data_IF_254033860349
#
_entry.id   IF_254033860349
#
_cell.length_a   1.000
_cell.length_b   1.000
_cell.length_c   1.000
_cell.angle_alpha   90.00
_cell.angle_beta   90.00
_cell.angle_gamma   90.00
#
_symmetry.space_group_name_H-M   'P 1'
#
loop_
_entity.id
_entity.type
_entity.pdbx_description
1 polymer ?
#
# COMPACT_ATOMS: atom_id res chain seq x y z
N UNK A 1 2.53 -42.67 41.61
CA UNK A 1 1.24 -41.63 41.12
C UNK A 1 1.92 -40.50 40.50
N UNK A 2 1.29 -40.43 39.47
CA UNK A 2 2.39 -39.20 38.51
C UNK A 2 2.05 -37.95 38.66
N UNK A 3 3.48 -37.39 38.78
CA UNK A 3 4.66 -35.99 38.78
C UNK A 3 3.85 -34.64 38.64
N UNK A 4 2.51 -35.35 37.37
CA UNK A 4 1.48 -33.91 36.62
C UNK A 4 0.76 -33.67 37.45
N UNK A 5 -0.27 -34.35 38.52
CA UNK A 5 -1.13 -33.66 39.75
C UNK A 5 -0.80 -32.61 40.54
N UNK A 6 0.36 -33.14 41.13
CA UNK A 6 1.03 -31.71 41.84
C UNK A 6 1.65 -30.56 41.44
N UNK A 7 1.74 -30.56 40.09
CA UNK A 7 2.24 -29.03 39.21
C UNK A 7 1.47 -28.60 38.62
N UNK A 8 -0.15 -29.09 38.53
CA UNK A 8 -1.45 -28.49 38.15
C UNK A 8 -1.93 -27.97 39.23
N UNK A 9 -1.21 -28.57 40.99
CA UNK A 9 -2.36 -27.78 42.16
C UNK A 9 -1.43 -26.79 42.51
N UNK A 10 -0.02 -26.25 42.06
CA UNK A 10 0.88 -25.28 42.42
C UNK A 10 0.42 -24.07 41.46
N UNK A 11 0.14 -24.54 40.23
CA UNK A 11 -0.28 -23.50 39.13
C UNK A 11 -1.63 -23.28 39.47
N UNK A 12 -2.76 -23.67 39.77
CA UNK A 12 -3.74 -23.22 40.19
C UNK A 12 -3.52 -22.09 41.90
N UNK A 13 -2.94 -22.47 42.59
CA UNK A 13 -2.56 -21.66 43.70
C UNK A 13 -1.70 -20.15 43.02
N UNK A 14 -0.83 -20.75 41.97
CA UNK A 14 -0.57 -19.26 41.39
C UNK A 14 -1.98 -18.59 40.65
N UNK A 15 -2.66 -19.16 40.42
CA UNK A 15 -4.17 -18.16 39.68
C UNK A 15 -4.72 -17.65 40.67
N UNK A 16 -4.61 -17.72 42.01
CA UNK A 16 -5.71 -17.54 42.93
C UNK A 16 -4.88 -16.36 43.69
N UNK A 17 -3.83 -16.56 43.41
CA UNK A 17 -3.22 -15.20 44.43
C UNK A 17 -3.31 -13.92 44.01
N UNK A 18 -3.72 -13.00 44.68
CA UNK A 18 -3.93 -11.63 44.60
C UNK A 18 -3.03 -10.55 44.09
N UNK A 19 -1.63 -10.92 44.55
CA UNK A 19 -0.39 -10.60 44.21
C UNK A 19 -0.36 -10.25 42.88
N UNK A 20 0.99 -8.81 42.53
CA UNK A 20 0.63 -8.27 41.10
C UNK A 20 1.74 -9.24 40.53
N UNK A 21 1.88 -10.32 39.30
CA UNK A 21 2.73 -10.60 38.51
C UNK A 21 4.37 -10.21 38.30
N UNK A 22 5.53 -10.91 39.04
CA UNK A 22 6.77 -10.00 39.15
C UNK A 22 6.87 -10.16 37.46
N UNK A 23 7.68 -8.83 36.79
CA UNK A 23 8.04 -8.64 35.71
C UNK A 23 8.79 -9.44 35.10
N UNK A 24 9.80 -9.75 35.92
CA UNK A 24 11.19 -10.80 35.76
C UNK A 24 10.63 -12.58 35.96
N UNK A 25 9.61 -12.83 36.63
CA UNK A 25 8.68 -14.39 36.11
C UNK A 25 9.81 -15.06 37.27
N UNK A 26 10.10 -16.34 36.79
CA UNK A 26 11.03 -17.26 37.42
C UNK A 26 12.23 -16.97 37.20
N UNK A 27 12.52 -15.86 36.41
CA UNK A 27 13.72 -15.24 36.41
C UNK A 27 13.90 -14.51 37.22
N UNK A 28 13.68 -13.60 38.50
CA UNK A 28 13.80 -12.60 39.14
C UNK A 28 14.76 -12.55 40.12
N UNK A 29 15.75 -11.92 40.17
CA UNK A 29 16.88 -12.23 41.65
C UNK A 29 16.52 -11.67 42.57
N UNK A 30 15.36 -11.01 42.66
CA UNK A 30 14.98 -9.95 44.04
C UNK A 30 14.75 -11.23 44.98
N UNK A 31 15.08 -11.24 46.36
CA UNK A 31 15.01 -11.70 47.39
C UNK A 31 14.22 -11.27 48.45
N UNK A 32 14.38 -9.77 48.44
CA UNK A 32 13.90 -9.53 49.86
C UNK A 32 12.09 -9.49 49.63
N UNK A 33 12.00 -9.89 51.33
CA UNK A 33 10.38 -10.25 51.92
C UNK A 33 9.60 -8.99 51.22
N UNK A 34 9.81 -7.63 51.32
CA UNK A 34 9.09 -6.88 50.73
C UNK A 34 8.64 -6.68 48.95
N UNK A 35 9.44 -7.64 48.04
CA UNK A 35 9.43 -7.74 47.22
C UNK A 35 8.49 -8.99 46.80
N UNK A 36 8.39 -10.19 47.74
CA UNK A 36 7.83 -11.04 48.02
C UNK A 36 6.47 -11.06 48.25
N UNK A 37 6.14 -10.26 49.36
CA UNK A 37 4.85 -9.67 49.76
C UNK A 37 4.18 -8.57 48.51
N UNK A 38 4.47 -7.93 47.76
CA UNK A 38 4.23 -7.04 46.98
C UNK A 38 3.66 -7.86 44.84
N UNK A 39 4.87 -8.68 45.35
CA UNK A 39 4.99 -9.80 43.44
C UNK A 39 4.64 -10.84 43.86
N UNK A 40 3.58 -11.85 42.91
CA UNK A 40 3.96 -12.96 42.72
C UNK A 40 4.88 -13.32 42.02
N UNK A 41 5.08 -15.06 41.52
CA UNK A 41 6.20 -15.72 41.01
C UNK A 41 5.62 -17.11 40.57
N UNK A 42 5.85 -17.38 38.97
CA UNK A 42 5.12 -19.17 39.00
C UNK A 42 6.17 -19.62 39.05
N UNK A 43 5.52 -20.72 39.55
CA UNK A 43 6.07 -22.34 39.94
C UNK A 43 7.11 -22.19 39.20
N UNK A 44 8.35 -22.95 39.15
CA UNK A 44 10.08 -23.47 38.03
C UNK A 44 9.68 -24.84 38.06
N UNK A 45 8.69 -24.50 36.43
CA UNK A 45 8.75 -26.04 35.83
C UNK A 45 8.39 -25.46 34.06
N UNK A 46 9.41 -25.75 33.51
CA UNK A 46 8.85 -25.73 31.50
C UNK A 46 8.36 -24.39 31.22
N UNK A 47 8.70 -24.04 30.04
CA UNK A 47 8.88 -22.83 29.60
C UNK A 47 7.30 -22.30 28.81
N UNK A 48 6.33 -23.15 29.42
CA UNK A 48 4.97 -22.80 29.06
C UNK A 48 4.37 -21.86 29.97
N UNK A 49 4.61 -21.92 30.89
CA UNK A 49 3.79 -20.83 31.82
C UNK A 49 4.24 -19.17 31.82
N UNK A 50 4.80 -18.95 30.96
CA UNK A 50 5.05 -17.73 29.79
C UNK A 50 3.93 -17.09 28.90
N UNK A 51 3.21 -18.43 28.73
CA UNK A 51 2.69 -18.56 27.36
C UNK A 51 1.26 -18.09 27.94
N UNK A 52 0.80 -19.28 28.97
CA UNK A 52 -0.72 -19.39 29.92
C UNK A 52 -1.05 -17.80 30.72
N UNK A 53 -0.07 -16.96 31.24
CA UNK A 53 -0.07 -15.63 31.73
C UNK A 53 -0.58 -14.64 30.91
N UNK A 54 -0.16 -14.67 29.42
CA UNK A 54 -0.45 -13.91 27.98
C UNK A 54 -2.05 -13.96 27.68
N UNK A 55 -2.29 -15.56 28.20
CA UNK A 55 -3.75 -16.02 27.58
C UNK A 55 -4.81 -15.75 28.72
N UNK A 56 -4.44 -15.29 30.40
CA UNK A 56 -5.36 -14.80 30.83
C UNK A 56 -5.79 -13.66 31.67
N UNK A 57 -4.61 -12.74 30.73
CA UNK A 57 -4.84 -11.64 30.07
C UNK A 57 -5.91 -10.69 29.27
N UNK A 58 -6.19 -11.71 28.36
CA UNK A 58 -6.88 -12.21 27.20
C UNK A 58 -8.56 -12.72 27.80
N UNK A 59 -8.49 -13.95 28.67
CA UNK A 59 -9.39 -14.21 29.13
C UNK A 59 -10.32 -13.39 30.37
N UNK A 60 -9.66 -12.28 30.93
CA UNK A 60 -10.77 -11.10 31.10
C UNK A 60 -11.40 -10.35 30.12
N UNK A 61 -11.10 -9.92 29.04
CA UNK A 61 -11.66 -9.60 27.95
C UNK A 61 -12.80 -9.98 27.00
N UNK A 62 -12.45 -11.53 27.11
CA UNK A 62 -13.06 -12.50 26.42
C UNK A 62 -14.51 -12.75 26.86
N UNK A 63 -14.74 -12.20 28.22
CA UNK A 63 -16.33 -12.43 28.59
C UNK A 63 -17.62 -11.86 28.52
N UNK A 64 -17.11 -10.81 27.47
CA UNK A 64 -17.79 -9.94 27.02
C UNK A 64 -17.98 -10.21 25.26
N UNK A 65 -17.46 -10.74 24.75
CA UNK A 65 -17.43 -10.41 23.43
C UNK A 65 -18.51 -11.96 22.57
N UNK A 66 -19.60 -11.78 22.21
CA UNK A 66 -20.31 -12.00 21.24
C UNK A 66 -20.23 -11.98 19.59
N UNK A 67 -20.74 -13.20 18.82
CA UNK A 67 -19.71 -13.43 17.43
C UNK A 67 -19.61 -11.82 16.48
N UNK A 68 -19.97 -11.09 17.15
CA UNK A 68 -19.17 -9.36 16.06
C UNK A 68 -18.30 -9.29 16.47
N UNK A 69 -17.20 -9.47 17.45
CA UNK A 69 -15.80 -8.78 17.63
C UNK A 69 -14.26 -10.25 17.14
N UNK A 70 -15.05 -11.41 16.58
CA UNK A 70 -14.31 -11.72 15.79
C UNK A 70 -13.61 -11.02 14.64
N UNK A 71 -14.46 -10.45 13.78
CA UNK A 71 -14.38 -9.46 12.70
C UNK A 71 -13.31 -8.39 13.44
N UNK A 72 -13.79 -7.83 14.57
CA UNK A 72 -13.26 -6.62 15.00
C UNK A 72 -11.54 -6.44 15.55
N UNK A 73 -11.50 -7.96 16.28
CA UNK A 73 -10.18 -8.25 16.30
C UNK A 73 -9.24 -9.02 15.44
N UNK A 74 -9.75 -9.36 14.23
CA UNK A 74 -9.48 -9.64 12.66
C UNK A 74 -8.93 -8.09 12.44
N UNK A 75 -10.30 -7.51 12.15
CA UNK A 75 -10.02 -5.70 11.94
C UNK A 75 -8.73 -4.92 12.74
N UNK A 76 -8.50 -4.92 13.92
CA UNK A 76 -7.58 -4.75 15.29
C UNK A 76 -6.17 -5.36 14.81
N UNK A 77 -6.28 -6.33 14.28
CA UNK A 77 -4.83 -6.80 14.37
C UNK A 77 -4.52 -6.90 12.60
N UNK A 78 -5.30 -6.31 11.60
CA UNK A 78 -5.58 -5.70 10.88
C UNK A 78 -5.61 -4.20 10.71
N UNK A 79 -5.72 -3.85 11.87
CA UNK A 79 -5.56 -2.05 11.99
C UNK A 79 -3.69 -1.95 12.18
N UNK A 80 -3.28 -2.87 12.65
CA UNK A 80 -1.71 -2.49 12.51
C UNK A 80 -0.99 -2.77 11.26
N UNK A 81 -1.66 -3.84 10.39
CA UNK A 81 -1.70 -3.84 8.97
C UNK A 81 -2.33 -2.53 7.89
N UNK A 82 -3.19 -2.32 8.59
CA UNK A 82 -3.96 -1.03 7.43
C UNK A 82 -3.82 0.28 7.63
N UNK A 83 -3.18 0.33 9.20
CA UNK A 83 -1.90 1.55 9.24
C UNK A 83 -0.69 1.21 8.41
N UNK A 84 -0.83 0.47 7.52
CA UNK A 84 0.66 -0.34 7.37
C UNK A 84 0.00 -0.20 5.57
N UNK A 85 -0.69 0.30 5.34
CA UNK A 85 -1.57 0.58 3.86
C UNK A 85 -1.67 1.78 3.26
N UNK A 86 -0.89 2.70 3.84
CA UNK A 86 -0.79 4.23 2.72
C UNK A 86 0.66 4.77 3.05
N UNK A 87 1.02 5.30 2.06
CA UNK A 87 1.87 5.34 1.77
C UNK A 87 3.63 4.88 1.20
N UNK A 88 3.26 4.71 -0.21
CA UNK A 88 4.63 5.42 -0.80
C UNK A 88 5.19 6.52 -1.27
N UNK A 89 6.30 6.76 -1.32
CA UNK A 89 6.79 8.18 -2.06
C UNK A 89 7.00 8.05 -3.26
N UNK A 90 5.75 7.34 -4.07
CA UNK A 90 5.97 7.75 -5.64
C UNK A 90 3.77 7.57 -5.96
N UNK A 91 3.65 7.68 -4.90
CA UNK A 91 1.73 8.09 -5.12
C UNK A 91 1.26 8.75 -6.14
N UNK A 92 1.52 8.77 -7.13
CA UNK A 92 -0.27 8.94 -7.44
C UNK A 92 -0.55 7.42 -8.21
N UNK A 93 0.40 6.14 -8.58
CA UNK A 93 -0.37 5.51 -9.12
C UNK A 93 1.01 3.88 -9.02
N UNK A 94 1.04 3.14 -8.48
CA UNK A 94 -0.07 2.19 -7.31
C UNK A 94 -0.24 2.41 -6.29
N UNK A 95 -1.38 2.31 -5.33
CA UNK A 95 -1.23 1.75 -3.69
C UNK A 95 -0.44 1.08 -3.49
N UNK A 96 0.89 0.80 -3.27
CA UNK A 96 1.55 0.08 -2.94
C UNK A 96 1.27 -0.85 -1.82
N UNK A 97 1.51 -2.85 -1.77
CA UNK A 97 1.54 -3.51 -1.33
C UNK A 97 2.48 -4.11 -0.55
N UNK A 98 3.35 -4.50 -1.87
CA UNK A 98 4.49 -5.11 -1.69
C UNK A 98 5.55 -4.62 -1.62
N UNK A 99 6.50 -4.19 -0.98
CA UNK A 99 7.84 -4.04 -1.54
C UNK A 99 8.85 -5.48 -1.43
N UNK A 100 9.55 -5.12 -2.29
CA UNK A 100 10.46 -6.37 -2.54
C UNK A 100 12.32 -6.37 -1.99
N UNK A 101 12.50 -5.03 -3.47
CA UNK A 101 14.10 -4.84 -2.68
C UNK A 101 14.32 -3.22 -3.02
N UNK A 102 15.00 -2.74 -1.53
CA UNK A 102 15.74 -0.94 -2.31
C UNK A 102 16.72 -0.95 -3.09
N UNK A 103 17.08 -1.55 -3.43
CA UNK A 103 17.98 -1.75 -4.68
C UNK A 103 17.66 -0.89 -6.01
N UNK A 104 16.76 -1.56 -6.53
CA UNK A 104 15.65 -1.14 -7.52
C UNK A 104 14.74 -0.48 -7.30
N UNK A 105 14.36 -0.48 -6.00
CA UNK A 105 12.62 -0.29 -5.42
C UNK A 105 11.59 -0.90 -6.04
N UNK A 106 11.90 -1.99 -5.98
CA UNK A 106 10.68 -3.21 -6.32
C UNK A 106 9.81 -3.18 -5.81
N UNK A 107 8.22 -2.59 -5.84
CA UNK A 107 7.50 -2.82 -5.25
C UNK A 107 6.10 -2.86 -6.31
N UNK A 108 4.91 -3.44 -5.99
CA UNK A 108 3.42 -3.58 -6.39
C UNK A 108 2.57 -3.16 -5.46
N UNK A 109 1.56 -2.52 -6.67
CA UNK A 109 0.47 -1.79 -5.66
C UNK A 109 -0.53 -1.95 -6.66
N UNK A 110 -1.92 -1.72 -5.61
CA UNK A 110 -2.97 -1.93 -6.56
C UNK A 110 -3.06 -0.79 -7.42
N UNK A 111 -3.24 -0.92 -8.89
CA UNK A 111 -3.80 0.21 -9.50
C UNK A 111 -5.48 0.41 -9.83
N UNK A 112 -5.75 2.30 -9.74
CA UNK A 112 -7.19 1.82 -10.08
C UNK A 112 -7.60 3.19 -10.93
N UNK A 113 -8.10 3.13 -11.75
CA UNK A 113 -8.58 4.30 -12.90
C UNK A 113 -9.29 5.08 -11.71
N UNK A 114 -10.43 5.34 -10.84
CA UNK A 114 -11.07 5.59 -9.92
C UNK A 114 -10.64 5.37 -8.61
N UNK A 115 -10.58 6.11 -7.33
CA UNK A 115 -10.55 6.35 -6.09
C UNK A 115 -11.85 5.35 -5.76
N UNK A 116 -12.91 5.20 -6.11
CA UNK A 116 -14.14 4.56 -5.65
C UNK A 116 -14.10 3.57 -6.38
N UNK A 117 -13.58 3.15 -7.71
CA UNK A 117 -13.84 2.01 -8.19
C UNK A 117 -12.42 0.84 -7.26
N UNK A 118 -12.74 -0.17 -7.83
CA UNK A 118 -12.17 -1.71 -7.60
C UNK A 118 -10.69 -1.58 -7.82
N UNK A 119 -9.63 -1.98 -7.79
CA UNK A 119 -8.30 -1.87 -8.39
C UNK A 119 -8.67 -2.60 -9.69
N UNK A 120 -7.92 -2.47 -10.97
CA UNK A 120 -8.14 -3.21 -11.74
C UNK A 120 -6.93 -4.05 -11.90
N UNK A 121 -5.97 -3.64 -11.45
CA UNK A 121 -4.86 -4.58 -11.76
C UNK A 121 -4.10 -4.28 -10.57
N UNK A 122 -2.86 -4.99 -10.32
CA UNK A 122 -1.61 -4.96 -9.39
C UNK A 122 -0.42 -4.54 -10.44
N UNK A 123 -0.08 -4.02 -10.47
CA UNK A 123 0.82 -2.86 -11.16
C UNK A 123 2.60 -3.39 -10.27
N UNK A 124 3.69 -3.59 -11.04
CA UNK A 124 4.64 -3.56 -10.97
C UNK A 124 5.77 -2.08 -11.34
N UNK A 125 6.49 -1.54 -10.81
CA UNK A 125 7.36 -0.98 -10.85
C UNK A 125 9.13 -1.06 -10.25
N UNK A 126 10.16 -0.23 -10.87
CA UNK A 126 11.30 -0.37 -9.96
C UNK A 126 11.54 1.14 -10.12
N UNK A 127 11.15 1.82 -9.18
CA UNK A 127 11.14 3.22 -8.80
C UNK A 127 12.39 4.08 -9.22
N UNK A 128 13.70 3.21 -8.42
CA UNK A 128 15.12 3.27 -8.96
C UNK A 128 15.73 3.44 -10.26
N UNK A 129 14.97 2.70 -11.37
CA UNK A 129 15.11 2.28 -12.85
C UNK A 129 14.29 3.30 -13.37
N UNK A 130 12.64 3.75 -13.21
CA UNK A 130 11.97 3.83 -13.82
C UNK A 130 10.61 4.50 -13.48
N UNK A 131 10.31 5.59 -14.43
CA UNK A 131 8.84 5.56 -13.74
C UNK A 131 7.79 4.63 -14.42
N UNK A 132 8.13 3.73 -15.48
CA UNK A 132 7.13 2.50 -16.07
C UNK A 132 6.01 1.65 -15.28
N UNK A 133 4.98 1.64 -15.15
CA UNK A 133 4.15 0.38 -14.77
C UNK A 133 3.82 -0.56 -15.57
N UNK A 134 3.87 -1.97 -15.06
CA UNK A 134 3.78 -3.24 -15.15
C UNK A 134 2.56 -3.47 -15.17
N UNK A 135 1.49 -3.75 -15.84
CA UNK A 135 0.20 -4.58 -15.37
C UNK A 135 0.75 -6.12 -15.13
N UNK A 136 0.59 -6.83 -13.84
CA UNK A 136 1.03 -7.88 -13.76
C UNK A 136 -0.05 -9.18 -13.79
N UNK A 137 -1.64 -9.12 -12.91
CA UNK A 137 -2.38 -9.60 -12.71
C UNK A 137 -3.62 -8.93 -12.11
N UNK A 138 -4.56 -9.19 -12.02
CA UNK A 138 -5.79 -8.32 -11.16
C UNK A 138 -5.97 -8.89 -10.17
N UNK A 139 -5.01 -9.77 -8.99
CA UNK A 139 -4.81 -9.86 -7.89
C UNK A 139 -3.61 -10.25 -7.85
N UNK A 140 -3.72 -9.63 -5.84
CA UNK A 140 -1.87 -10.06 -5.32
C UNK A 140 -1.64 -11.63 -5.57
N UNK A 141 -2.73 -12.67 -5.88
CA UNK A 141 -2.13 -14.00 -5.60
C UNK A 141 -1.72 -14.27 -7.19
N UNK A 142 -2.17 -13.82 -8.23
CA UNK A 142 -1.58 -13.57 -9.48
C UNK A 142 -0.14 -13.11 -9.39
N UNK A 143 -0.26 -11.71 -9.51
CA UNK A 143 1.37 -10.85 -8.85
C UNK A 143 2.41 -12.03 -8.25
N UNK A 144 1.86 -12.50 -7.40
CA UNK A 144 2.77 -13.49 -6.13
C UNK A 144 3.11 -14.88 -7.33
N UNK A 145 2.19 -14.98 -8.12
CA UNK A 145 2.65 -16.24 -8.97
C UNK A 145 3.38 -15.64 -9.79
N UNK A 146 2.90 -14.66 -10.50
CA UNK A 146 3.89 -14.11 -11.41
C UNK A 146 5.56 -13.84 -10.79
N UNK A 147 5.70 -13.20 -9.76
CA UNK A 147 6.69 -12.60 -9.63
C UNK A 147 7.58 -14.34 -9.10
N UNK A 148 6.75 -15.02 -8.28
CA UNK A 148 7.86 -16.79 -8.08
C UNK A 148 8.24 -16.93 -9.04
N UNK A 149 7.28 -16.94 -10.26
CA UNK A 149 7.71 -17.93 -11.38
C UNK A 149 9.47 -16.94 -12.13
N UNK A 150 9.06 -15.95 -11.85
CA UNK A 150 10.59 -15.43 -12.74
C UNK A 150 11.82 -15.65 -11.24
N UNK A 151 11.57 -15.42 -9.94
CA UNK A 151 12.57 -15.30 -9.04
C UNK A 151 13.00 -17.27 -9.24
N UNK A 152 12.38 -17.98 -9.36
CA UNK A 152 12.99 -19.15 -9.49
C UNK A 152 14.10 -19.51 -10.20
N UNK A 153 13.54 -18.48 -11.72
CA UNK A 153 15.35 -18.64 -12.52
C UNK A 153 16.34 -17.66 -12.21
N UNK A 154 16.08 -16.79 -11.25
CA UNK A 154 17.09 -15.78 -10.77
C UNK A 154 17.83 -15.94 -9.90
N UNK A 155 17.12 -17.15 -8.51
CA UNK A 155 17.32 -17.55 -7.22
C UNK A 155 18.72 -18.27 -7.06
N UNK A 156 19.52 -18.58 -6.20
CA UNK A 156 20.35 -19.37 -5.71
C UNK A 156 19.71 -20.71 -5.85
N UNK A 157 20.59 -21.80 -5.66
CA UNK A 157 20.18 -23.54 -5.83
C UNK A 157 19.52 -23.62 -3.86
N UNK A 158 20.27 -23.29 -3.01
CA UNK A 158 19.72 -22.95 -1.89
C UNK A 158 18.81 -22.74 -1.54
N UNK A 159 17.95 -21.63 -2.16
CA UNK A 159 16.66 -21.17 -1.92
C UNK A 159 15.54 -21.60 -3.13
N UNK A 160 16.02 -21.95 -3.88
CA UNK A 160 15.37 -23.02 -4.85
C UNK A 160 14.03 -23.78 -4.73
N UNK A 161 14.65 -24.39 -4.04
CA UNK A 161 13.81 -25.38 -3.31
C UNK A 161 11.74 -24.91 -2.33
N UNK A 162 12.97 -23.68 -1.63
CA UNK A 162 11.94 -23.05 -0.85
C UNK A 162 10.72 -22.54 -1.60
N UNK A 163 11.42 -21.48 -2.38
CA UNK A 163 10.71 -20.55 -3.16
C UNK A 163 9.73 -21.27 -4.37
N UNK A 164 10.06 -23.05 -4.70
CA UNK A 164 9.08 -23.82 -5.51
C UNK A 164 8.11 -24.66 -4.40
N UNK A 165 8.16 -25.39 -3.40
CA UNK A 165 7.53 -25.32 -2.31
C UNK A 165 6.73 -23.81 -2.18
N UNK A 166 6.63 -23.02 -1.42
CA UNK A 166 5.82 -21.34 -1.49
C UNK A 166 5.13 -21.35 -2.73
N UNK A 167 5.51 -21.60 -4.30
CA UNK A 167 4.99 -21.71 -5.12
C UNK A 167 3.90 -22.71 -5.47
N UNK A 168 4.04 -24.06 -5.16
CA UNK A 168 3.26 -24.75 -4.83
C UNK A 168 2.35 -24.42 -3.99
N UNK A 169 2.56 -24.06 -2.96
CA UNK A 169 0.95 -23.59 -1.66
C UNK A 169 0.29 -22.29 -2.02
N UNK A 170 0.92 -21.55 -3.02
CA UNK A 170 0.06 -20.89 -3.33
C UNK A 170 -0.84 -20.98 -4.54
N UNK A 171 -0.48 -21.78 -5.32
CA UNK A 171 -0.87 -22.35 -6.59
C UNK A 171 -2.08 -23.43 -6.10
N UNK A 172 -1.95 -24.30 -4.99
CA UNK A 172 -3.05 -25.32 -4.31
C UNK A 172 -3.67 -24.19 -3.73
N UNK A 173 -3.54 -22.78 -3.33
CA UNK A 173 -4.10 -22.19 -2.55
C UNK A 173 -5.27 -21.36 -3.28
N UNK A 174 -4.97 -21.14 -4.42
CA UNK A 174 -5.49 -20.23 -5.30
C UNK A 174 -6.89 -20.98 -6.14
N UNK A 175 -6.50 -22.69 -5.80
CA UNK A 175 -7.09 -23.46 -6.93
C UNK A 175 -8.29 -23.85 -5.47
N UNK A 176 -7.66 -23.85 -4.69
CA UNK A 176 -9.33 -24.56 -3.36
C UNK A 176 -9.70 -23.12 -3.21
N UNK A 177 -9.67 -21.76 -3.60
CA UNK A 177 -10.79 -20.57 -3.31
C UNK A 177 -11.16 -20.15 -4.48
N UNK A 178 -10.47 -21.05 -5.73
CA UNK A 178 -11.71 -20.16 -7.03
C UNK A 178 -10.53 -18.84 -7.14
N UNK A 179 -9.78 -18.57 -7.20
CA UNK A 179 -8.81 -17.53 -6.93
C UNK A 179 -7.90 -16.96 -8.46
N UNK A 180 -8.21 -16.77 -9.59
CA UNK A 180 -7.68 -16.28 -10.66
C UNK A 180 -5.60 -16.29 -10.85
N UNK A 181 -4.84 -16.91 -11.18
CA UNK A 181 -3.62 -16.42 -11.22
C UNK A 181 -2.95 -16.18 -12.63
N UNK A 182 -4.16 -16.11 -13.60
CA UNK A 182 -4.10 -15.67 -15.03
C UNK A 182 -3.16 -14.25 -15.25
N UNK A 183 -2.13 -13.90 -15.78
CA UNK A 183 -1.66 -12.38 -16.17
C UNK A 183 -2.48 -11.63 -17.15
N UNK A 184 -3.39 -11.89 -17.63
CA UNK A 184 -4.30 -11.39 -18.77
C UNK A 184 -5.55 -11.96 -18.69
N UNK A 185 -6.29 -10.81 -17.46
CA UNK A 185 -7.94 -11.81 -17.48
C UNK A 185 -9.00 -10.75 -18.65
N UNK A 186 -9.74 -11.17 -18.35
CA UNK A 186 -11.49 -9.96 -19.39
C UNK A 186 -11.19 -9.39 -18.96
N UNK A 187 -10.94 -9.17 -17.59
CA UNK A 187 -11.35 -6.76 -16.85
C UNK A 187 -10.03 -6.85 -17.08
N UNK A 188 -8.77 -6.93 -17.35
CA UNK A 188 -7.59 -6.52 -17.40
C UNK A 188 -7.74 -5.97 -19.29
N UNK A 189 -7.79 -6.89 -20.01
CA UNK A 189 -8.46 -6.86 -21.42
C UNK A 189 -9.75 -5.97 -21.55
N UNK A 190 -10.84 -6.22 -20.90
CA UNK A 190 -11.88 -4.97 -21.06
C UNK A 190 -11.19 -3.63 -20.81
N UNK A 191 -10.79 -3.72 -19.60
CA UNK A 191 -10.38 -1.77 -19.37
C UNK A 191 -8.78 -1.71 -20.56
N UNK A 192 -8.44 -2.33 -20.73
CA UNK A 192 -7.22 -2.04 -21.92
C UNK A 192 -7.80 -1.42 -22.94
N UNK A 193 -8.93 -2.20 -23.44
CA UNK A 193 -9.79 -1.21 -24.87
C UNK A 193 -10.29 0.10 -24.46
N UNK A 194 -10.19 0.45 -22.87
CA UNK A 194 -10.76 1.52 -22.79
C UNK A 194 -9.55 2.57 -22.32
N UNK A 195 -8.49 2.32 -22.51
CA UNK A 195 -7.28 3.76 -22.61
C UNK A 195 -7.05 4.12 -23.32
N UNK A 196 -7.37 5.71 -23.58
CA UNK A 196 -7.12 6.55 -24.61
C UNK A 196 -5.62 7.18 -24.50
N UNK A 197 -4.38 7.30 -23.69
CA UNK A 197 -3.20 7.17 -23.46
C UNK A 197 -2.35 6.61 -22.96
N UNK A 198 -1.55 6.52 -23.23
CA UNK A 198 -0.26 5.47 -22.07
C UNK A 198 0.39 6.39 -21.19
N UNK A 199 1.06 7.60 -21.53
CA UNK A 199 1.44 8.58 -20.66
C UNK A 199 3.15 8.18 -20.79
N UNK A 200 3.59 8.50 -20.21
CA UNK A 200 5.04 8.42 -19.90
C UNK A 200 5.06 6.96 -18.85
N UNK A 201 4.42 6.75 -17.64
CA UNK A 201 4.10 5.85 -16.83
C UNK A 201 3.81 4.24 -17.39
N UNK A 202 3.20 4.45 -18.77
CA UNK A 202 2.58 3.03 -19.40
C UNK A 202 1.33 2.25 -19.40
N UNK A 203 1.20 2.91 -17.82
CA UNK A 203 0.22 1.69 -17.68
C UNK A 203 -1.26 2.69 -18.51
N UNK A 204 -1.01 3.22 -18.68
CA UNK A 204 -2.19 4.09 -19.36
C UNK A 204 -3.23 4.87 -18.46
N UNK A 205 -4.23 5.81 -19.12
CA UNK A 205 -5.45 6.73 -18.52
C UNK A 205 -6.57 6.19 -18.98
N UNK A 206 -7.91 6.14 -18.08
CA UNK A 206 -9.35 6.21 -18.72
C UNK A 206 -10.00 6.79 -18.45
N UNK A 207 -10.56 7.76 -19.49
CA UNK A 207 -11.18 8.81 -19.30
C UNK A 207 -12.79 8.10 -19.86
N UNK A 208 -13.91 9.30 -19.12
CA UNK A 208 -15.18 9.07 -20.19
C UNK A 208 -15.20 9.44 -21.74
N UNK A 209 -14.18 10.17 -22.07
CA UNK A 209 -14.24 10.85 -23.87
C UNK A 209 -13.30 10.40 -24.56
N UNK A 210 -13.57 10.14 -25.78
CA UNK A 210 -13.06 8.87 -26.63
C UNK A 210 -11.95 9.81 -27.63
N UNK A 211 -11.30 10.41 -27.25
CA UNK A 211 -10.32 11.00 -28.01
C UNK A 211 -8.94 10.30 -27.94
N UNK A 212 -8.22 9.70 -29.07
CA UNK A 212 -6.88 9.49 -28.72
C UNK A 212 -5.84 11.16 -28.48
N UNK A 213 -5.81 11.49 -27.60
CA UNK A 213 -4.59 12.94 -27.70
C UNK A 213 -3.01 11.83 -27.75
N UNK A 214 -2.49 12.79 -28.75
CA UNK A 214 -0.88 12.45 -28.95
C UNK A 214 0.30 14.34 -28.59
N UNK A 215 1.06 13.63 -27.79
CA UNK A 215 1.85 14.69 -27.54
C UNK A 215 3.25 14.70 -27.91
N UNK A 216 2.99 14.24 -28.93
CA UNK A 216 4.61 13.77 -29.71
C UNK A 216 5.63 14.95 -29.58
N UNK A 217 5.60 16.28 -29.06
CA UNK A 217 7.17 16.33 -29.12
C UNK A 217 7.72 16.83 -27.62
N UNK A 218 6.61 16.98 -26.27
CA UNK A 218 6.70 16.64 -24.92
C UNK A 218 8.22 16.44 -24.67
N UNK A 219 8.47 14.78 -24.69
CA UNK A 219 9.68 14.79 -24.31
C UNK A 219 10.59 14.90 -24.76
N UNK A 220 10.96 15.71 -25.66
CA UNK A 220 12.28 16.88 -26.49
C UNK A 220 12.46 18.41 -25.40
N UNK A 221 11.13 18.39 -25.00
CA UNK A 221 11.47 19.95 -24.33
C UNK A 221 11.37 19.71 -22.98
N UNK A 222 10.90 18.91 -22.57
CA UNK A 222 11.32 18.17 -21.20
C UNK A 222 12.52 17.85 -20.55
N UNK A 223 13.46 17.13 -21.86
CA UNK A 223 14.29 17.45 -21.98
C UNK A 223 15.29 18.21 -21.58
N UNK A 224 15.16 19.54 -22.62
CA UNK A 224 15.99 20.59 -22.46
C UNK A 224 15.63 21.21 -21.18
N UNK A 225 14.37 21.31 -20.47
CA UNK A 225 13.90 21.78 -19.36
C UNK A 225 14.72 21.11 -17.86
N UNK A 226 15.28 19.83 -18.13
CA UNK A 226 16.01 19.44 -17.41
C UNK A 226 17.64 19.31 -17.47
N UNK A 227 18.09 19.72 -18.82
CA UNK A 227 19.71 19.94 -18.97
C UNK A 227 20.15 20.94 -18.54
N UNK A 228 18.88 22.49 -18.93
CA UNK A 228 19.48 23.53 -18.89
C UNK A 228 20.14 24.07 -17.70
N UNK A 229 21.10 24.73 -17.85
CA UNK A 229 22.16 24.95 -16.45
C UNK A 229 21.88 26.16 -16.27
N UNK A 230 21.18 27.38 -16.54
CA UNK A 230 21.01 28.94 -16.32
C UNK A 230 19.32 28.85 -16.43
N UNK A 231 18.38 29.74 -15.30
CA UNK A 231 16.68 29.70 -15.65
C UNK A 231 17.01 30.78 -17.03
N UNK A 232 18.03 31.47 -17.71
CA UNK A 232 17.94 32.08 -18.89
C UNK A 232 17.81 30.65 -19.74
N UNK A 233 18.40 30.23 -19.93
CA UNK A 233 18.35 28.87 -21.26
C UNK A 233 16.71 28.34 -20.58
N UNK A 234 16.42 28.31 -19.55
CA UNK A 234 15.06 27.38 -19.62
C UNK A 234 14.03 28.47 -19.69
N UNK A 235 14.21 29.69 -19.77
CA UNK A 235 12.91 30.12 -20.57
C UNK A 235 12.07 29.69 -22.28
N UNK A 236 13.44 29.56 -22.72
CA UNK A 236 12.53 29.10 -24.03
C UNK A 236 11.72 27.75 -23.96
N UNK A 237 12.69 26.51 -23.73
CA UNK A 237 11.84 25.65 -23.47
C UNK A 237 10.72 25.51 -22.50
N UNK A 238 10.71 26.16 -21.57
CA UNK A 238 9.18 26.67 -20.45
C UNK A 238 8.80 27.14 -21.73
N UNK A 239 8.62 28.42 -22.27
CA UNK A 239 7.84 29.19 -22.85
C UNK A 239 6.62 28.16 -23.79
N UNK A 240 7.46 27.01 -24.46
CA UNK A 240 6.98 25.84 -25.13
C UNK A 240 6.27 24.94 -24.50
N UNK A 241 6.90 24.50 -23.61
CA UNK A 241 5.39 24.20 -22.01
C UNK A 241 4.47 24.51 -21.70
N UNK A 242 4.49 26.27 -21.63
CA UNK A 242 3.54 26.68 -21.34
C UNK A 242 2.58 27.16 -23.16
N UNK A 243 2.85 27.05 -24.22
CA UNK A 243 1.95 26.75 -25.10
C UNK A 243 1.23 25.58 -25.24
N UNK A 244 2.20 24.07 -24.19
CA UNK A 244 1.20 23.45 -24.26
C UNK A 244 0.44 22.99 -23.52
N UNK A 245 0.51 23.88 -22.33
CA UNK A 245 -0.45 23.70 -21.14
C UNK A 245 -1.73 24.92 -21.49
N UNK A 246 -1.58 25.47 -22.42
CA UNK A 246 -2.59 26.65 -22.76
C UNK A 246 -3.80 25.91 -23.54
N UNK A 247 -2.88 24.71 -24.73
CA UNK A 247 -3.68 24.27 -25.70
C UNK A 247 -4.49 23.15 -24.84
N UNK A 248 -3.81 22.25 -23.47
CA UNK A 248 -4.56 21.19 -23.02
C UNK A 248 -5.38 22.24 -22.06
N UNK A 249 -5.33 23.32 -22.02
CA UNK A 249 -6.69 24.28 -20.68
C UNK A 249 -7.84 24.71 -21.79
N UNK A 250 -7.59 24.55 -22.99
CA UNK A 250 -8.40 24.86 -24.21
C UNK A 250 -8.80 23.74 -24.28
N UNK A 251 -8.37 22.29 -24.48
CA UNK A 251 -9.22 21.26 -25.00
C UNK A 251 -9.99 21.10 -23.01
N UNK A 252 -9.62 21.08 -22.37
CA UNK A 252 -10.73 21.10 -21.08
C UNK A 252 -11.61 21.92 -21.28
N UNK A 253 -11.77 23.45 -21.85
CA UNK A 253 -13.03 23.88 -21.50
C UNK A 253 -13.42 23.68 -22.99
N UNK A 254 -13.04 22.97 -23.87
CA UNK A 254 -14.02 21.87 -24.57
C UNK A 254 -14.54 20.28 -23.79
N UNK A 255 -14.14 20.53 -23.02
CA UNK A 255 -15.01 19.31 -21.88
C UNK A 255 -13.94 17.92 -22.29
N UNK A 256 -12.73 18.43 -22.78
CA UNK A 256 -11.89 17.46 -23.29
C UNK A 256 -10.51 17.39 -22.04
N UNK A 257 -11.56 16.29 -20.67
CA UNK A 257 -10.45 16.48 -19.72
C UNK A 257 -9.68 15.45 -19.69
N UNK A 258 -9.10 15.17 -20.77
CA UNK A 258 -8.04 13.77 -20.90
C UNK A 258 -6.56 14.20 -21.52
N UNK A 259 -6.72 15.04 -22.11
CA UNK A 259 -5.81 16.03 -22.40
C UNK A 259 -5.02 16.88 -21.25
N UNK A 260 -5.49 17.47 -20.05
CA UNK A 260 -5.02 17.98 -19.13
C UNK A 260 -4.34 16.63 -17.70
N UNK A 261 -5.44 15.47 -18.48
CA UNK A 261 -4.76 14.31 -17.25
C UNK A 261 -3.28 13.97 -18.15
N UNK A 262 -3.61 13.51 -19.68
CA UNK A 262 -2.24 13.02 -19.69
C UNK A 262 -1.22 13.80 -19.57
N UNK A 263 -1.34 14.87 -19.81
CA UNK A 263 -0.12 16.12 -19.48
C UNK A 263 0.24 15.76 -18.09
N UNK A 264 -0.59 16.46 -17.54
CA UNK A 264 -0.14 16.43 -15.72
C UNK A 264 0.47 15.03 -15.31
N UNK A 265 -0.24 14.08 -15.90
CA UNK A 265 0.52 12.79 -15.69
C UNK A 265 2.25 12.32 -15.86
N UNK A 266 2.25 13.09 -17.75
CA UNK A 266 3.56 12.86 -18.12
C UNK A 266 4.69 13.90 -17.16
N UNK A 267 3.98 15.14 -17.45
CA UNK A 267 5.13 15.92 -16.36
C UNK A 267 5.64 15.41 -15.04
N UNK A 268 4.45 14.82 -14.12
CA UNK A 268 4.76 14.40 -12.87
C UNK A 268 5.93 13.44 -12.66
N UNK A 269 5.22 12.45 -14.48
CA UNK A 269 6.41 11.50 -14.17
C UNK A 269 7.65 11.25 -14.98
N UNK A 270 7.82 12.46 -15.23
CA UNK A 270 9.55 12.79 -16.04
C UNK A 270 10.04 12.76 -14.36
N UNK A 271 9.64 13.67 -13.22
CA UNK A 271 10.11 14.17 -11.98
C UNK A 271 11.41 15.22 -11.92
N UNK A 272 11.05 16.23 -12.99
CA UNK A 272 11.51 17.13 -12.75
C UNK A 272 10.96 18.57 -12.28
N UNK A 273 11.97 18.96 -11.26
CA UNK A 273 11.23 19.77 -10.02
C UNK A 273 10.25 21.15 -10.83
N UNK A 274 11.35 22.02 -12.15
CA UNK A 274 10.62 22.94 -12.35
C UNK A 274 9.67 22.92 -13.60
N UNK A 275 8.86 21.60 -12.97
CA UNK A 275 7.37 21.49 -14.17
C UNK A 275 6.57 21.13 -13.04
N UNK A 276 7.09 20.92 -11.91
CA UNK A 276 5.88 20.02 -10.55
C UNK A 276 4.82 21.05 -10.43
N UNK A 277 4.72 22.22 -10.89
CA UNK A 277 3.24 23.38 -10.58
C UNK A 277 2.59 23.14 -11.83
N UNK A 278 2.97 22.80 -12.94
CA UNK A 278 2.14 22.75 -14.33
C UNK A 278 1.81 21.74 -13.98
N UNK A 279 2.25 20.02 -13.41
CA UNK A 279 2.43 19.04 -13.22
C UNK A 279 0.26 19.04 -12.53
N UNK A 280 0.58 19.83 -11.06
CA UNK A 280 -0.32 19.80 -10.46
C UNK A 280 -1.62 20.36 -10.73
N UNK A 281 -1.27 21.74 -11.21
CA UNK A 281 -2.37 22.36 -12.21
C UNK A 281 -3.25 21.88 -13.10
N UNK A 282 -2.31 20.68 -14.06
CA UNK A 282 -3.25 19.94 -15.09
C UNK A 282 -4.07 18.71 -14.26
N UNK A 283 -3.18 17.91 -13.54
CA UNK A 283 -3.95 16.94 -12.76
C UNK A 283 -5.05 17.49 -11.64
N UNK A 284 -4.96 18.76 -11.20
CA UNK A 284 -5.91 19.88 -10.63
C UNK A 284 -7.59 20.06 -11.38
N UNK A 285 -7.21 20.48 -12.41
CA UNK A 285 -8.22 20.66 -13.58
C UNK A 285 -8.80 19.23 -13.69
N UNK A 286 -8.23 17.81 -14.20
CA UNK A 286 -8.44 16.67 -14.37
C UNK A 286 -9.03 15.79 -13.44
N UNK A 287 -8.51 16.12 -12.35
CA UNK A 287 -9.46 15.53 -11.49
C UNK A 287 -10.35 16.23 -10.81
N UNK A 288 -10.67 17.53 -10.80
CA UNK A 288 -11.78 18.61 -10.56
C UNK A 288 -13.14 17.71 -10.70
N UNK A 289 -12.84 18.13 -12.69
CA UNK A 289 -14.00 17.98 -13.77
C UNK A 289 -14.23 16.10 -13.76
N UNK A 290 -13.20 15.14 -13.74
CA UNK A 290 -13.31 13.95 -13.77
C UNK A 290 -13.74 13.52 -12.22
N UNK A 291 -14.23 14.57 -11.63
CA UNK A 291 -14.56 13.81 -9.76
C UNK A 291 -13.97 13.06 -8.97
N UNK A 292 -12.82 13.04 -9.17
CA UNK A 292 -11.49 12.21 -8.64
C UNK A 292 -10.90 13.29 -7.23
N UNK A 293 -11.72 13.37 -6.94
CA UNK A 293 -11.04 14.62 -5.51
C UNK A 293 -9.98 14.13 -4.65
N UNK A 294 -10.15 12.81 -4.47
CA UNK A 294 -9.10 11.76 -3.41
C UNK A 294 -8.13 11.71 -4.27
N UNK A 295 -7.86 11.41 -5.45
CA UNK A 295 -6.59 11.53 -6.07
C UNK A 295 -5.74 12.74 -5.77
N UNK A 296 -6.55 13.73 -6.32
CA UNK A 296 -6.12 15.42 -6.32
C UNK A 296 -5.19 15.23 -4.73
N UNK A 297 -5.86 15.22 -3.74
CA UNK A 297 -5.36 15.03 -2.21
C UNK A 297 -4.50 14.26 -2.26
N UNK A 298 -4.71 13.40 -2.43
CA UNK A 298 -2.99 12.17 -2.45
C UNK A 298 -1.87 13.09 -3.53
N UNK A 299 -1.94 13.64 -4.18
CA UNK A 299 -1.44 14.30 -5.53
C UNK A 299 -0.35 15.97 -4.70
N UNK A 300 -1.37 16.26 -3.88
CA UNK A 300 -1.11 17.41 -3.14
C UNK A 300 -0.54 17.19 -2.01
N UNK A 301 -0.67 16.27 -0.98
CA UNK A 301 0.54 15.49 0.43
C UNK A 301 1.83 15.00 -0.47
N UNK A 302 1.60 14.52 -1.77
CA UNK A 302 2.79 13.60 -2.42
C UNK A 302 3.97 14.97 -2.92
N UNK A 303 3.26 16.34 -3.57
CA UNK A 303 4.19 17.02 -3.80
C UNK A 303 4.85 17.93 -3.23
N UNK A 304 4.24 18.03 -2.20
CA UNK A 304 4.30 18.30 -0.85
C UNK A 304 5.85 18.21 -0.40
N UNK A 305 6.06 16.63 -0.67
CA UNK A 305 7.08 15.63 0.36
C UNK A 305 7.40 14.61 -0.52
N UNK A 306 8.04 15.26 -1.84
CA UNK A 306 8.15 13.89 -3.08
C UNK A 306 9.90 13.36 -2.68
N UNK A 307 10.17 12.96 -1.74
CA UNK A 307 11.33 12.08 -1.16
C UNK A 307 12.20 11.22 -2.60
N UNK A 308 12.88 10.74 -2.76
CA UNK A 308 13.82 10.20 -3.25
C UNK A 308 14.36 8.63 -2.41
N UNK A 309 13.68 8.51 -1.42
CA UNK A 309 14.29 7.26 -0.41
C UNK A 309 12.81 6.54 -0.42
N UNK A 310 13.67 5.06 -0.51
CA UNK A 310 12.36 4.09 -0.26
C UNK A 310 11.66 3.91 1.49
N UNK A 311 12.47 4.69 2.42
CA UNK A 311 12.40 4.94 3.71
C UNK A 311 10.43 5.37 3.96
N UNK A 312 9.76 4.20 4.87
CA UNK A 312 8.57 4.38 4.60
C UNK A 312 8.62 5.07 6.21
N UNK A 313 8.45 6.94 6.43
CA UNK A 313 8.18 7.51 7.44
C UNK A 313 6.58 7.62 8.08
N UNK A 314 6.57 7.11 9.22
CA UNK A 314 5.31 6.99 9.65
C UNK A 314 4.94 7.84 10.22
N UNK A 315 5.02 8.82 10.46
CA UNK A 315 5.02 10.50 11.25
C UNK A 315 4.17 11.20 10.19
N UNK A 316 4.28 11.58 8.96
CA UNK A 316 3.95 12.55 8.16
C UNK A 316 2.09 11.59 7.65
N UNK A 317 2.10 10.16 7.94
CA UNK A 317 0.88 9.60 7.67
C UNK A 317 -0.12 10.12 8.19
N UNK A 318 0.03 10.81 10.01
CA UNK A 318 -0.35 11.01 10.98
C UNK A 318 -0.93 12.27 10.68
N UNK A 319 -0.31 12.84 10.01
CA UNK A 319 -0.32 14.63 9.97
C UNK A 319 -1.69 14.82 9.32
N UNK A 320 -1.82 14.07 7.91
CA UNK A 320 -2.56 14.33 7.00
C UNK A 320 -3.81 14.63 8.10
N UNK A 321 -4.67 15.61 8.04
CA UNK A 321 -5.86 15.71 8.08
C UNK A 321 -7.20 14.78 8.00
N UNK A 322 -7.51 14.54 8.09
CA UNK A 322 -9.02 13.49 7.76
C UNK A 322 -9.62 14.72 8.32
N UNK A 323 -9.97 15.59 7.91
CA UNK A 323 -10.86 16.89 8.35
C UNK A 323 -12.85 15.73 7.98
N UNK A 324 -13.31 15.96 8.74
CA UNK A 324 -14.67 15.00 8.88
C UNK A 324 -15.55 15.84 7.38
N UNK A 325 -14.92 15.78 6.17
CA UNK A 325 -16.10 16.30 5.00
C UNK A 325 -17.44 15.59 5.85
N UNK A 326 -17.93 16.23 5.82
CA UNK A 326 -19.60 16.18 6.27
C UNK A 326 -20.33 14.88 5.82
N UNK A 327 -19.88 13.65 5.61
CA UNK A 327 -20.38 12.42 4.86
C UNK A 327 -21.22 11.60 5.70
N UNK A 328 -22.37 11.99 6.00
CA UNK A 328 -23.67 11.28 6.30
C UNK A 328 -23.16 9.90 6.65
N UNK A 329 -23.29 8.72 7.64
CA UNK A 329 -23.33 6.84 7.79
C UNK A 329 -22.84 6.24 6.74
N UNK A 330 -22.87 6.92 5.17
CA UNK A 330 -22.71 5.80 4.26
C UNK A 330 -21.24 5.41 4.06
N UNK A 331 -20.44 6.33 4.72
CA UNK A 331 -18.92 5.83 4.34
C UNK A 331 -18.26 4.26 5.38
N UNK A 332 -19.19 3.87 6.12
CA UNK A 332 -19.17 2.54 6.79
C UNK A 332 -19.25 1.94 6.02
N UNK A 333 -19.95 2.34 5.05
CA UNK A 333 -20.39 0.57 3.92
C UNK A 333 -19.24 0.65 3.11
N UNK A 334 -18.24 1.61 2.99
CA UNK A 334 -17.08 1.92 1.91
C UNK A 334 -15.62 0.70 2.55
N UNK A 335 -15.72 0.07 3.68
CA UNK A 335 -14.84 -0.82 4.63
C UNK A 335 -15.34 -2.04 4.19
N UNK A 336 -16.72 -2.04 4.41
CA UNK A 336 -17.98 -3.06 4.48
C UNK A 336 -18.58 -4.22 3.17
N UNK A 337 -17.77 -4.08 1.89
CA UNK A 337 -17.94 -4.84 1.12
C UNK A 337 -17.27 -6.32 1.29
N UNK A 338 -18.46 -7.30 1.73
CA UNK A 338 -18.36 -8.55 1.56
C UNK A 338 -17.49 -9.36 0.59
N UNK A 339 -16.73 -10.27 1.32
CA UNK A 339 -16.38 -11.32 0.10
C UNK A 339 -17.55 -12.02 0.13
N UNK A 340 -18.49 -12.00 -0.90
CA UNK A 340 -19.35 -13.00 -1.67
C UNK A 340 -18.80 -13.71 -2.73
#
# INVERSE_FOLDING_TARGET
>A
MSSNNVKDSEFQAYKDDSRIPCKYGTKCYQKNPQHHSKYKHPPKGEKLIQLKIMQLRIHQYLRWMSKELLWIYFWLRCRKVYNTMIYTIQELYPQTIVKCDDKEGLHFGYWRDDAVEKPVFIAKNRANVNGIFEPVAENIFGAVDAYLQNKVKTVNPFEKTSIIRLHSQLKNFAKQHNITLDKNTADMRAREKRVVARTFHKAGIVVPYDKKTQLDDLQKTLKQIEEAVTPEDRKMPIAKLDEIVRLATIAADECDFGTCLELGHDLFSNGCIHVQTRALEMLFIAYTHLKRPQLLKILEAHLKNRKKDCELNYEFAASIPMERVGVTNSTFDYFNYKFE
#
